data_IF_667709897357
#
_entry.id   IF_667709897357
#
_cell.length_a   1.000
_cell.length_b   1.000
_cell.length_c   1.000
_cell.angle_alpha   90.00
_cell.angle_beta   90.00
_cell.angle_gamma   90.00
#
_symmetry.space_group_name_H-M   'P 1'
#
loop_
_entity.id
_entity.type
_entity.pdbx_description
1 polymer ?
#
# COMPACT_ATOMS: atom_id res chain seq x y z
N UNK A 1 10.06 0.09 4.64
CA UNK A 1 9.20 -0.76 4.19
C UNK A 1 7.64 -0.51 4.61
N UNK A 2 7.06 -0.70 5.27
CA UNK A 2 6.07 -0.26 5.87
C UNK A 2 5.43 0.67 5.74
N UNK A 3 6.13 1.75 5.92
CA UNK A 3 5.88 3.55 5.49
C UNK A 3 5.12 3.52 4.31
N UNK A 4 5.66 2.58 3.42
CA UNK A 4 5.39 2.75 1.72
C UNK A 4 4.19 2.49 2.09
N UNK A 5 3.55 1.20 2.08
CA UNK A 5 2.67 0.39 2.50
C UNK A 5 1.15 1.26 3.18
N UNK A 6 1.54 1.70 3.84
CA UNK A 6 0.84 2.60 5.27
C UNK A 6 0.43 4.09 4.10
N UNK A 7 1.29 4.30 3.96
CA UNK A 7 1.01 5.49 2.83
C UNK A 7 -0.18 5.67 1.76
N UNK A 8 0.11 4.39 0.73
CA UNK A 8 -0.78 3.71 0.03
C UNK A 8 -2.52 3.22 0.30
N UNK A 9 -2.18 2.23 0.92
CA UNK A 9 -2.74 1.46 1.88
C UNK A 9 -4.07 1.73 3.17
N UNK A 10 -3.20 3.18 3.94
CA UNK A 10 -3.50 3.31 5.41
C UNK A 10 -2.85 1.84 6.36
N UNK A 11 -3.64 2.04 7.49
CA UNK A 11 -3.45 0.97 8.83
C UNK A 11 -3.49 0.08 8.54
N UNK A 12 -2.62 -1.27 8.94
CA UNK A 12 -3.56 -2.49 9.51
C UNK A 12 -4.49 -2.82 10.48
N UNK A 13 -5.25 -3.55 10.66
CA UNK A 13 -6.07 -3.28 11.55
C UNK A 13 -5.49 -4.16 12.94
N UNK A 14 -5.58 -3.89 13.76
CA UNK A 14 -5.14 -4.13 15.60
C UNK A 14 -5.46 -5.20 15.46
N UNK A 15 -6.03 -6.16 15.28
CA UNK A 15 -6.01 -7.69 15.33
C UNK A 15 -4.85 -8.28 14.49
N UNK A 16 -4.51 -7.84 13.29
CA UNK A 16 -3.70 -7.90 12.13
C UNK A 16 -1.98 -7.85 13.50
N UNK A 17 -1.83 -6.58 13.40
CA UNK A 17 -0.78 -5.70 14.39
C UNK A 17 -0.42 -6.83 15.22
N UNK A 18 -1.20 -7.29 16.42
CA UNK A 18 -1.12 -7.85 17.44
C UNK A 18 -0.67 -9.33 17.46
N UNK A 19 -1.34 -10.10 16.04
CA UNK A 19 -0.57 -11.18 15.63
C UNK A 19 1.05 -11.00 15.17
N UNK A 20 1.37 -9.78 14.89
CA UNK A 20 3.00 -10.21 14.59
C UNK A 20 3.50 -10.23 15.28
N UNK A 21 4.66 -11.05 15.32
CA UNK A 21 5.87 -11.75 15.87
C UNK A 21 6.84 -10.29 16.12
N UNK A 22 7.21 -9.24 15.78
CA UNK A 22 7.73 -8.09 15.42
C UNK A 22 7.11 -6.64 15.45
N UNK A 23 5.65 -6.92 16.17
CA UNK A 23 5.16 -5.69 16.01
C UNK A 23 5.73 -4.44 17.16
N UNK A 24 6.13 -5.00 17.93
CA UNK A 24 6.97 -4.24 19.17
C UNK A 24 8.22 -3.10 18.22
N UNK A 25 8.42 -3.74 16.51
CA UNK A 25 9.66 -2.86 16.22
C UNK A 25 8.77 -1.50 15.39
N UNK A 26 7.51 -1.75 15.15
CA UNK A 26 6.78 -0.97 14.23
C UNK A 26 5.61 -0.32 15.06
N UNK A 27 5.54 -0.53 16.30
CA UNK A 27 3.59 -0.21 16.68
C UNK A 27 3.81 -0.24 18.36
N UNK A 28 3.33 0.92 18.74
CA UNK A 28 3.14 1.13 20.14
C UNK A 28 2.20 0.22 20.46
N UNK A 29 2.05 0.13 21.98
CA UNK A 29 0.78 -0.60 22.68
C UNK A 29 -0.48 -0.39 22.02
N UNK A 30 -0.85 0.92 21.59
CA UNK A 30 -2.29 1.49 21.16
C UNK A 30 -2.36 1.20 19.58
N UNK A 31 -1.26 0.13 18.82
CA UNK A 31 -1.17 -0.37 17.54
C UNK A 31 -1.06 1.02 16.68
N UNK A 32 -0.55 1.85 17.03
CA UNK A 32 0.26 3.01 16.22
C UNK A 32 1.45 3.05 15.60
N UNK A 33 1.47 3.68 14.37
CA UNK A 33 2.77 3.25 13.61
C UNK A 33 3.87 4.13 14.42
N UNK A 34 4.72 3.16 14.45
CA UNK A 34 6.66 4.17 15.16
C UNK A 34 7.23 4.09 13.80
N UNK A 35 7.37 5.15 12.97
CA UNK A 35 8.34 5.40 11.94
C UNK A 35 9.33 5.96 12.11
N UNK A 36 10.44 5.16 12.18
CA UNK A 36 12.01 5.36 12.37
C UNK A 36 12.65 5.93 11.57
N UNK A 37 13.21 7.36 11.60
CA UNK A 37 13.39 7.86 10.79
C UNK A 37 14.85 8.94 10.90
N UNK A 38 15.69 9.24 10.26
CA UNK A 38 17.03 9.66 10.54
C UNK A 38 16.99 11.16 10.43
N UNK A 39 17.33 12.10 11.50
CA UNK A 39 16.87 13.49 11.05
C UNK A 39 17.75 14.20 10.36
N UNK A 40 17.40 14.90 9.07
CA UNK A 40 18.23 15.06 8.41
C UNK A 40 19.22 16.23 9.04
N UNK A 41 19.21 17.15 9.62
CA UNK A 41 19.98 18.09 10.36
C UNK A 41 20.87 16.90 11.57
N UNK A 42 20.50 16.90 12.30
CA UNK A 42 21.35 15.97 13.37
C UNK A 42 22.14 14.69 13.50
N UNK A 43 21.36 13.95 11.78
CA UNK A 43 21.93 12.73 12.21
C UNK A 43 21.44 11.60 13.13
N UNK A 44 20.94 11.93 14.03
CA UNK A 44 20.17 11.16 15.05
C UNK A 44 19.06 10.61 14.98
N UNK A 45 18.52 9.08 15.26
CA UNK A 45 17.31 8.32 15.01
C UNK A 45 16.44 9.37 15.91
N UNK A 46 15.10 9.42 15.18
CA UNK A 46 13.87 9.81 15.56
C UNK A 46 12.92 9.29 15.19
N UNK A 47 11.89 8.86 16.12
CA UNK A 47 10.80 8.03 15.81
C UNK A 47 9.48 8.79 16.50
N UNK A 48 8.86 8.85 15.11
CA UNK A 48 7.49 9.77 14.76
C UNK A 48 6.30 8.75 14.89
N UNK A 49 5.94 8.98 15.97
CA UNK A 49 4.07 8.01 16.28
C UNK A 49 3.23 8.75 14.56
N UNK A 50 2.75 7.45 13.84
CA UNK A 50 1.86 7.86 13.17
C UNK A 50 0.52 7.95 13.73
N UNK A 51 -0.74 8.58 14.00
CA UNK A 51 -2.01 8.44 14.48
C UNK A 51 -2.86 8.60 13.87
N UNK A 52 -2.48 8.93 12.06
CA UNK A 52 -3.93 9.20 11.55
C UNK A 52 -3.83 7.92 10.36
N UNK A 53 -4.59 7.99 9.80
CA UNK A 53 -4.43 7.05 8.06
C UNK A 53 -4.72 8.04 7.23
N UNK A 54 -4.06 9.27 6.44
CA UNK A 54 -4.47 9.94 5.86
C UNK A 54 -3.34 9.42 4.80
N UNK A 55 -3.82 8.79 3.84
CA UNK A 55 -3.17 8.23 2.51
C UNK A 55 -2.46 9.54 1.55
N UNK A 56 -1.12 9.37 1.38
CA UNK A 56 -0.58 10.33 1.44
C UNK A 56 -0.03 9.98 -0.41
N UNK A 57 -0.01 8.92 -0.89
CA UNK A 57 0.04 8.22 -2.35
C UNK A 57 -0.74 7.91 -2.50
N UNK A 58 -1.08 7.89 -4.27
CA UNK A 58 -2.39 7.65 -5.82
C UNK A 58 -1.72 6.75 -6.13
N UNK A 59 -2.03 5.77 -6.03
CA UNK A 59 -1.77 4.78 -7.29
C UNK A 59 -1.95 5.20 -8.77
N UNK A 60 -2.87 5.38 -8.94
CA UNK A 60 -3.28 5.86 -10.63
C UNK A 60 -2.50 6.83 -10.96
N UNK A 61 -2.02 7.81 -9.98
CA UNK A 61 -1.39 9.11 -9.95
C UNK A 61 0.44 8.50 -10.50
N UNK A 62 0.69 7.18 -9.67
CA UNK A 62 1.96 7.19 -9.99
C UNK A 62 2.39 6.12 -11.19
N UNK A 63 1.26 5.38 -11.11
CA UNK A 63 1.09 4.31 -12.61
C UNK A 63 0.96 5.50 -13.77
N UNK A 64 0.09 6.43 -13.79
CA UNK A 64 0.50 7.15 -14.70
C UNK A 64 1.23 8.38 -15.24
N UNK A 65 2.10 8.66 -13.82
CA UNK A 65 3.38 9.55 -13.70
C UNK A 65 2.93 10.74 -15.49
N UNK A 66 3.96 11.02 -16.46
CA UNK A 66 4.02 11.95 -17.05
C UNK A 66 3.43 11.28 -18.33
N UNK A 67 3.40 10.09 -18.48
CA UNK A 67 2.88 9.50 -19.89
C UNK A 67 1.23 10.08 -19.94
N UNK A 68 1.39 10.59 -21.57
CA UNK A 68 0.10 10.32 -21.79
C UNK A 68 -0.28 9.40 -22.83
N UNK A 69 -1.67 9.32 -22.16
CA UNK A 69 -2.56 8.17 -22.58
C UNK A 69 -3.80 8.22 -23.82
N UNK A 70 -3.95 7.31 -24.61
CA UNK A 70 -5.58 7.15 -25.35
C UNK A 70 -6.25 6.67 -24.28
N UNK A 71 -7.33 6.80 -24.28
CA UNK A 71 -8.95 6.24 -24.00
C UNK A 71 -8.69 4.93 -23.73
N UNK A 72 -8.25 3.82 -24.48
CA UNK A 72 -7.81 2.68 -24.44
C UNK A 72 -7.08 2.24 -23.44
N UNK A 73 -5.90 3.37 -23.80
CA UNK A 73 -4.47 3.24 -22.45
C UNK A 73 -4.67 3.62 -21.52
N UNK A 74 -5.64 4.35 -20.93
CA UNK A 74 -6.22 4.74 -19.27
C UNK A 74 -7.02 3.41 -19.09
N UNK A 75 -8.11 3.49 -19.81
CA UNK A 75 -8.80 1.83 -19.13
C UNK A 75 -7.62 1.08 -18.85
N UNK A 76 -6.90 0.64 -20.08
CA UNK A 76 -5.95 -0.74 -19.19
C UNK A 76 -5.31 -0.52 -18.20
N UNK A 77 -4.52 0.88 -18.23
CA UNK A 77 -3.90 1.22 -17.02
C UNK A 77 -4.98 1.39 -15.54
N UNK A 78 -6.36 1.55 -15.41
CA UNK A 78 -6.83 1.29 -14.80
C UNK A 78 -7.62 -0.27 -13.80
N UNK A 79 -7.82 -1.09 -15.05
CA UNK A 79 -7.58 -2.52 -15.07
C UNK A 79 -6.51 -2.83 -14.02
N UNK A 80 -5.20 -2.17 -14.26
CA UNK A 80 -4.09 -2.43 -13.85
C UNK A 80 -3.72 -2.11 -12.60
N UNK A 81 -4.24 -1.01 -12.57
CA UNK A 81 -4.66 -0.25 -11.03
C UNK A 81 -5.23 -1.37 -9.89
N UNK A 82 -6.66 -2.03 -10.16
CA UNK A 82 -7.64 -2.65 -10.01
C UNK A 82 -6.86 -3.73 -9.36
N UNK A 83 -6.01 -4.66 -10.30
CA UNK A 83 -5.09 -5.54 -10.02
C UNK A 83 -4.36 -6.02 -9.27
N UNK A 84 -3.44 -4.40 -9.42
CA UNK A 84 -2.55 -4.21 -8.19
C UNK A 84 -3.21 -3.96 -6.89
N UNK A 85 -4.27 -2.90 -6.73
CA UNK A 85 -5.07 -2.96 -5.95
C UNK A 85 -5.21 -4.05 -4.95
N UNK A 86 -6.17 -5.36 -5.43
CA UNK A 86 -6.06 -6.19 -5.28
C UNK A 86 -5.37 -7.40 -4.47
N UNK A 87 -3.83 -7.64 -5.23
CA UNK A 87 -3.06 -8.34 -4.55
C UNK A 87 -2.03 -7.57 -3.52
N UNK A 88 -2.49 -6.17 -3.27
CA UNK A 88 -1.07 -5.50 -2.30
C UNK A 88 -2.68 -5.34 -0.85
N UNK A 89 -3.97 -5.72 -0.56
CA UNK A 89 -4.86 -5.56 0.14
C UNK A 89 -4.05 -6.09 1.75
N UNK A 90 -4.36 -5.59 2.58
CA UNK A 90 -4.01 -5.60 3.82
C UNK A 90 -4.13 -6.95 4.60
N UNK A 91 -5.28 -7.46 4.52
CA UNK A 91 -5.87 -8.15 4.83
C UNK A 91 -5.61 -9.38 3.91
N UNK A 92 -5.11 -10.52 4.55
CA UNK A 92 -4.28 -11.37 3.41
C UNK A 92 -5.48 -12.53 2.80
N UNK A 93 -6.54 -12.38 3.87
CA UNK A 93 -7.75 -13.44 3.68
C UNK A 93 -8.92 -12.61 2.53
N UNK A 94 -8.57 -11.26 2.04
CA UNK A 94 -9.48 -10.58 1.09
C UNK A 94 -8.92 -10.64 0.11
N UNK A 95 -7.36 -11.00 -0.16
CA UNK A 95 -6.48 -10.67 -1.18
C UNK A 95 -6.88 -11.46 -2.41
N UNK A 96 -6.60 -10.81 -3.49
CA UNK A 96 -7.07 -11.83 -4.58
C UNK A 96 -6.14 -12.96 -4.73
N UNK A 97 -6.77 -14.11 -5.05
CA UNK A 97 -6.33 -15.54 -5.20
C UNK A 97 -5.59 -15.62 -6.62
N UNK A 98 -4.39 -16.42 -7.03
CA UNK A 98 -4.07 -16.61 -7.93
C UNK A 98 -4.55 -16.94 -9.35
N UNK A 99 -5.90 -17.79 -9.21
CA UNK A 99 -6.73 -18.40 -10.33
C UNK A 99 -7.32 -16.71 -10.23
N UNK A 100 -8.14 -16.00 -9.16
CA UNK A 100 -9.24 -14.97 -10.09
C UNK A 100 -7.86 -13.86 -10.59
N UNK A 101 -6.49 -13.51 -10.02
CA UNK A 101 -5.70 -12.69 -10.72
C UNK A 101 -5.91 -13.15 -12.23
N UNK A 102 -5.68 -14.36 -12.70
CA UNK A 102 -4.88 -14.91 -13.99
C UNK A 102 -6.63 -14.57 -14.79
N UNK A 103 -7.51 -14.63 -13.75
CA UNK A 103 -9.16 -14.04 -15.12
C UNK A 103 -9.54 -12.69 -14.61
N UNK A 104 -8.40 -11.89 -14.31
CA UNK A 104 -8.72 -10.28 -13.85
C UNK A 104 -8.86 -9.95 -15.52
N UNK A 105 -9.81 -8.69 -15.34
CA UNK A 105 -9.74 -8.18 -16.70
C UNK A 105 -8.81 -7.59 -17.52
N UNK A 106 -7.46 -7.40 -16.93
CA UNK A 106 -6.40 -6.57 -16.89
C UNK A 106 -5.45 -7.37 -18.05
N UNK A 107 -5.40 -8.83 -17.77
CA UNK A 107 -4.85 -10.37 -17.97
C UNK A 107 -5.86 -10.95 -19.34
N UNK A 108 -6.90 -10.61 -19.11
CA UNK A 108 -8.03 -11.30 -20.38
C UNK A 108 -7.89 -10.63 -21.35
N UNK A 109 -8.69 -9.38 -20.96
CA UNK A 109 -9.13 -8.25 -22.02
C UNK A 109 -8.51 -8.13 -23.21
N UNK A 110 -8.74 -8.86 -24.42
CA UNK A 110 -7.93 -8.32 -25.57
C UNK A 110 -7.99 -6.42 -25.69
N UNK A 111 -7.13 -5.66 -25.61
CA UNK A 111 -7.15 -4.41 -26.71
C UNK A 111 -7.67 -4.27 -27.95
#
# INVERSE_FOLDING_TARGET
>A
MLKYIFDLKGKYSNKAIRKGAFRAKHFDDNCNFMYHEVDRVTQREKITVVTGTKLSRNLEHELKGDQTLDKPGYLKMLQFKNLLENMTTLDTTKRITCNEALQHPFIVDKM
#
